data_IF_183451828687
#
_entry.id   IF_183451828687
#
_cell.length_a   1.000
_cell.length_b   1.000
_cell.length_c   1.000
_cell.angle_alpha   90.00
_cell.angle_beta   90.00
_cell.angle_gamma   90.00
#
_symmetry.space_group_name_H-M   'P 1'
#
loop_
_entity.id
_entity.type
_entity.pdbx_description
1 polymer ?
#
# COMPACT_ATOMS: atom_id res chain seq x y z
N UNK A 1 6.27 29.05 2.64
CA UNK A 1 6.74 28.21 3.15
C UNK A 1 7.45 27.16 2.92
N UNK A 2 8.85 27.42 3.15
CA UNK A 2 10.55 26.73 2.72
C UNK A 2 10.05 25.17 3.22
N UNK A 3 9.88 25.13 3.99
CA UNK A 3 9.96 23.53 4.89
C UNK A 3 8.83 22.67 3.87
N UNK A 4 7.80 23.05 3.39
CA UNK A 4 6.77 21.87 3.19
C UNK A 4 7.44 21.78 1.43
N UNK A 5 8.15 22.62 0.64
CA UNK A 5 9.12 22.14 -0.79
C UNK A 5 9.90 20.99 -0.27
N UNK A 6 10.37 20.23 0.54
CA UNK A 6 10.54 18.78 1.15
C UNK A 6 9.76 17.91 1.12
N UNK A 7 8.38 18.49 1.14
CA UNK A 7 7.74 17.23 0.59
C UNK A 7 7.24 17.28 -1.09
N UNK A 8 7.68 16.16 -1.19
CA UNK A 8 7.55 15.66 -2.73
C UNK A 8 6.06 15.31 -3.35
N UNK A 9 5.42 16.01 -3.77
CA UNK A 9 3.66 15.73 -3.91
C UNK A 9 3.12 16.08 -2.90
N UNK A 10 1.72 15.18 -2.56
CA UNK A 10 0.61 16.19 -1.71
C UNK A 10 0.42 16.86 -1.15
N UNK A 11 0.00 17.46 -2.55
CA UNK A 11 -0.04 19.19 -2.59
C UNK A 11 -1.54 19.43 -1.19
N UNK A 12 -2.47 18.32 -1.53
CA UNK A 12 -3.46 18.75 -0.61
C UNK A 12 -3.12 18.32 0.64
N UNK A 13 -2.69 17.78 1.22
CA UNK A 13 -2.01 17.69 2.10
C UNK A 13 -0.83 18.62 3.44
N UNK A 14 -0.37 18.92 1.87
CA UNK A 14 0.42 20.08 2.43
C UNK A 14 -0.08 21.50 2.61
N UNK A 15 -1.07 21.72 1.62
CA UNK A 15 -2.34 22.88 2.00
C UNK A 15 -2.97 22.62 3.42
N UNK A 16 -3.50 21.83 4.00
CA UNK A 16 -4.17 21.47 5.05
C UNK A 16 -2.90 21.67 5.88
N UNK A 17 -1.59 21.21 6.41
CA UNK A 17 -0.82 21.54 6.71
C UNK A 17 -0.57 22.82 7.10
N UNK A 18 -0.29 23.67 5.56
CA UNK A 18 -0.12 24.78 5.62
C UNK A 18 -0.99 25.89 6.32
N UNK A 19 -2.18 25.46 6.27
CA UNK A 19 -3.48 25.67 7.25
C UNK A 19 -3.47 25.91 8.79
N UNK A 20 -2.84 24.74 8.96
CA UNK A 20 -2.81 24.62 10.36
C UNK A 20 -1.35 25.41 11.27
N UNK A 21 -0.88 25.50 10.14
CA UNK A 21 0.72 26.43 10.30
C UNK A 21 0.34 27.94 10.69
N UNK A 22 -0.49 28.34 9.56
CA UNK A 22 -0.99 29.65 9.37
C UNK A 22 -1.94 30.32 10.60
N UNK A 23 -2.93 29.35 11.10
CA UNK A 23 -3.60 29.03 12.79
C UNK A 23 -2.99 29.09 13.74
N UNK A 24 -1.62 28.58 13.54
CA UNK A 24 -0.57 28.66 15.53
C UNK A 24 0.12 29.87 14.92
N UNK A 25 0.56 30.68 13.50
CA UNK A 25 1.03 31.85 13.34
C UNK A 25 0.42 33.12 13.52
N UNK A 26 -0.70 32.93 13.21
CA UNK A 26 -1.84 33.72 13.07
C UNK A 26 -2.95 33.62 13.80
N UNK A 27 -2.90 33.59 15.39
CA UNK A 27 -4.18 33.51 16.38
C UNK A 27 -5.40 34.29 16.01
N UNK A 28 -4.75 35.62 16.09
CA UNK A 28 -5.29 36.51 16.06
C UNK A 28 -6.66 36.89 15.12
N UNK A 29 -5.75 36.68 13.92
CA UNK A 29 -6.78 36.90 12.70
C UNK A 29 -7.72 35.33 12.27
N UNK A 30 -7.62 34.46 13.33
CA UNK A 30 -8.85 33.65 13.66
C UNK A 30 -9.47 33.64 15.29
N UNK A 31 -9.34 34.22 15.82
CA UNK A 31 -9.83 34.85 17.16
C UNK A 31 -10.76 35.47 16.76
N UNK A 32 -11.02 36.65 16.16
CA UNK A 32 -12.06 37.63 15.26
C UNK A 32 -13.06 37.05 14.76
N UNK A 33 -12.52 36.09 13.87
CA UNK A 33 -13.80 34.75 13.87
C UNK A 33 -14.37 33.68 14.23
N UNK A 34 -13.83 33.91 15.71
CA UNK A 34 -14.47 32.84 16.80
C UNK A 34 -13.97 31.73 16.78
N UNK A 35 -12.88 31.64 15.53
CA UNK A 35 -12.48 30.00 15.68
C UNK A 35 -11.19 29.35 16.71
N UNK A 36 -11.78 28.24 17.04
CA UNK A 36 -11.09 27.69 18.15
C UNK A 36 -9.96 26.56 17.76
N UNK A 37 -8.60 26.92 17.59
CA UNK A 37 -7.67 25.93 17.15
C UNK A 37 -7.60 24.63 17.73
N UNK A 38 -7.60 24.24 16.98
CA UNK A 38 -7.44 22.72 17.59
C UNK A 38 -6.32 21.99 18.59
N UNK A 39 -6.20 21.24 19.22
CA UNK A 39 -4.86 21.22 20.30
C UNK A 39 -3.56 20.23 20.09
N UNK A 40 -3.99 19.54 18.54
CA UNK A 40 -3.56 18.55 18.17
C UNK A 40 -3.95 18.09 16.78
N UNK A 41 -3.03 17.25 16.19
CA UNK A 41 -3.53 16.84 14.56
C UNK A 41 -3.10 15.39 15.07
N UNK A 42 -4.05 14.50 14.26
CA UNK A 42 -2.77 12.87 13.98
C UNK A 42 -2.48 12.74 12.70
N UNK A 43 -1.68 12.40 12.09
CA UNK A 43 -1.26 12.29 11.08
C UNK A 43 -0.96 10.88 10.72
N UNK A 44 -2.00 10.09 9.98
CA UNK A 44 -2.05 8.47 9.59
C UNK A 44 -2.07 7.75 8.80
N UNK A 45 -1.71 6.62 8.56
CA UNK A 45 -2.07 6.23 7.37
C UNK A 45 -0.53 4.83 7.14
N UNK A 46 -0.63 4.16 6.27
CA UNK A 46 0.49 2.72 5.86
C UNK A 46 2.02 3.10 6.37
N UNK A 47 2.58 2.85 6.62
CA UNK A 47 4.06 2.26 6.90
C UNK A 47 5.07 3.06 5.54
N UNK A 48 5.85 4.21 5.74
CA UNK A 48 6.68 4.82 4.61
C UNK A 48 5.71 5.73 3.74
N UNK A 49 4.90 6.02 3.97
CA UNK A 49 4.00 7.03 3.55
C UNK A 49 4.72 8.81 3.70
N UNK A 50 5.50 8.98 4.40
CA UNK A 50 6.32 10.03 4.75
C UNK A 50 5.77 11.05 6.00
N UNK A 51 4.96 10.24 6.78
CA UNK A 51 4.18 11.47 7.88
C UNK A 51 5.08 12.04 9.00
N UNK A 52 6.32 11.31 9.16
CA UNK A 52 7.13 11.84 10.36
C UNK A 52 7.74 13.18 9.56
N UNK A 53 7.90 12.95 7.86
CA UNK A 53 8.93 14.53 7.36
C UNK A 53 7.33 15.11 6.94
N UNK A 54 6.28 15.12 7.25
CA UNK A 54 5.27 16.44 7.40
C UNK A 54 4.91 16.49 8.70
N UNK A 55 4.98 15.54 9.56
CA UNK A 55 5.40 16.36 10.60
C UNK A 55 6.40 17.35 11.08
N UNK A 56 7.68 16.62 10.99
CA UNK A 56 8.61 17.61 10.73
C UNK A 56 8.78 19.04 10.48
N UNK A 57 7.98 18.98 8.69
CA UNK A 57 7.81 19.82 7.58
C UNK A 57 6.94 21.01 8.86
N UNK A 58 5.84 20.93 9.15
CA UNK A 58 4.99 21.45 9.83
C UNK A 58 5.68 22.16 11.40
N UNK A 59 6.89 21.24 12.14
CA UNK A 59 6.91 21.95 13.39
C UNK A 59 8.11 23.01 13.03
N UNK A 60 8.79 22.40 11.93
CA UNK A 60 10.14 23.71 11.31
C UNK A 60 9.43 24.72 10.95
N UNK A 61 8.17 24.77 9.78
CA UNK A 61 7.77 25.78 9.68
C UNK A 61 7.10 26.48 10.23
N UNK A 62 6.47 26.42 11.82
CA UNK A 62 5.84 26.42 12.87
C UNK A 62 6.75 27.61 13.34
N UNK A 63 7.99 27.67 13.91
CA UNK A 63 9.02 28.47 14.56
C UNK A 63 8.93 27.57 15.84
N UNK A 64 8.01 27.18 16.31
CA UNK A 64 8.06 26.50 17.31
C UNK A 64 9.16 25.47 18.11
N UNK A 65 9.42 25.68 19.38
CA UNK A 65 10.28 24.97 20.12
C UNK A 65 9.71 23.28 20.04
N UNK A 66 10.27 22.31 19.86
CA UNK A 66 9.40 20.93 19.74
C UNK A 66 10.06 20.25 21.01
N UNK A 67 9.19 19.51 21.59
CA UNK A 67 9.75 18.56 22.63
C UNK A 67 8.96 17.18 22.05
N UNK A 68 10.23 15.62 21.58
CA UNK A 68 9.59 14.86 21.19
C UNK A 68 9.81 13.91 21.87
N UNK A 69 8.52 12.85 21.63
CA UNK A 69 8.30 11.88 22.87
C UNK A 69 8.07 10.33 21.64
N UNK A 70 9.27 9.43 21.72
CA UNK A 70 9.28 8.26 20.90
C UNK A 70 9.44 7.10 21.94
N UNK A 71 8.90 5.66 21.64
CA UNK A 71 9.01 4.67 22.59
C UNK A 71 9.99 4.09 22.12
N UNK A 72 11.41 4.41 22.35
CA UNK A 72 12.53 3.49 22.49
C UNK A 72 13.07 2.25 23.22
N UNK A 73 12.55 2.27 24.15
CA UNK A 73 12.61 0.79 25.32
C UNK A 73 11.16 0.75 26.16
N UNK A 74 11.31 -0.90 26.14
CA UNK A 74 10.17 -1.14 26.69
C UNK A 74 10.14 -1.57 28.42
N UNK A 75 10.66 -0.68 29.19
CA UNK A 75 11.04 -0.61 30.02
C UNK A 75 9.59 0.80 30.71
N UNK A 76 9.60 0.43 32.11
CA UNK A 76 8.28 1.09 33.06
C UNK A 76 8.03 2.38 32.88
N UNK A 77 9.50 2.93 32.67
CA UNK A 77 9.68 4.73 32.57
C UNK A 77 9.25 5.44 31.62
N UNK A 78 8.41 4.94 30.66
CA UNK A 78 7.94 5.25 29.47
C UNK A 78 6.88 6.73 29.50
N UNK A 79 6.17 6.55 30.60
CA UNK A 79 5.08 7.52 30.92
C UNK A 79 5.64 8.25 31.68
N UNK A 80 6.33 8.17 32.72
CA UNK A 80 7.48 9.61 33.11
C UNK A 80 8.00 10.40 31.95
N UNK A 81 8.54 9.87 31.04
CA UNK A 81 8.86 10.38 29.41
C UNK A 81 8.18 11.38 29.13
N UNK A 82 6.72 10.65 28.79
CA UNK A 82 5.59 10.87 28.20
C UNK A 82 5.53 12.79 29.42
N UNK A 83 4.86 12.47 30.50
CA UNK A 83 4.70 13.65 31.27
C UNK A 83 5.85 14.98 31.33
N UNK A 84 7.20 14.40 31.64
CA UNK A 84 8.05 15.08 31.49
C UNK A 84 8.48 16.15 30.22
N UNK A 85 7.95 15.19 28.97
CA UNK A 85 7.83 16.05 27.75
C UNK A 85 6.55 16.56 27.66
N UNK A 86 5.76 16.86 28.09
CA UNK A 86 4.33 17.61 28.12
C UNK A 86 5.02 19.17 28.93
N UNK A 87 5.30 18.89 30.28
CA UNK A 87 5.80 19.85 31.71
C UNK A 87 6.70 20.42 30.76
N UNK A 88 7.88 19.98 29.99
CA UNK A 88 9.14 20.71 29.30
C UNK A 88 8.38 21.59 28.01
N UNK A 89 7.27 20.75 27.92
CA UNK A 89 6.35 22.00 26.55
C UNK A 89 5.65 22.98 27.43
N UNK A 90 5.27 23.05 28.25
CA UNK A 90 4.42 23.99 28.70
C UNK A 90 5.30 24.96 29.58
N UNK A 91 6.43 24.38 30.15
CA UNK A 91 7.56 25.54 30.32
C UNK A 91 8.46 26.43 29.76
N UNK A 92 7.83 26.12 27.95
CA UNK A 92 8.37 26.61 26.88
C UNK A 92 7.42 26.96 26.11
N UNK A 93 6.27 27.39 26.22
CA UNK A 93 5.20 28.07 25.63
C UNK A 93 5.51 29.39 24.35
N UNK A 94 5.03 29.35 23.87
CA UNK A 94 4.43 28.60 22.91
C UNK A 94 5.34 27.57 21.87
N UNK A 95 4.92 26.21 22.20
CA UNK A 95 5.64 24.66 21.97
C UNK A 95 4.86 24.31 21.09
N UNK A 96 5.99 22.72 20.60
CA UNK A 96 4.86 21.80 20.55
C UNK A 96 5.29 20.24 21.10
N UNK A 97 4.71 19.57 20.89
CA UNK A 97 4.67 17.73 21.65
C UNK A 97 4.71 17.09 20.00
N UNK A 98 5.65 16.26 19.81
CA UNK A 98 5.46 15.57 19.05
C UNK A 98 5.80 14.12 19.53
N UNK A 99 4.84 13.18 18.75
CA UNK A 99 4.54 11.82 19.54
C UNK A 99 4.75 11.00 18.06
N UNK A 100 5.78 10.33 17.84
CA UNK A 100 6.11 9.76 17.13
C UNK A 100 5.59 8.33 17.09
N UNK A 101 5.34 7.63 16.12
CA UNK A 101 4.74 6.33 16.09
C UNK A 101 3.52 6.03 17.56
N UNK A 102 3.06 6.78 17.58
CA UNK A 102 1.80 6.87 18.64
C UNK A 102 0.62 5.09 18.48
N UNK A 103 0.92 5.13 17.80
CA UNK A 103 -0.34 3.83 17.84
C UNK A 103 0.72 2.55 18.35
N UNK A 104 1.91 2.56 18.70
CA UNK A 104 2.87 1.87 19.20
C UNK A 104 2.65 1.35 20.84
N UNK A 105 2.33 2.73 21.02
CA UNK A 105 2.47 3.12 22.73
C UNK A 105 0.85 3.79 23.43
N UNK A 106 -0.23 3.57 22.69
CA UNK A 106 -1.19 4.24 22.97
C UNK A 106 -2.52 3.42 22.42
N UNK A 107 -1.98 1.70 23.02
CA UNK A 107 -2.87 1.42 22.47
C UNK A 107 -4.24 0.28 23.54
N UNK A 108 -5.38 0.36 23.84
CA UNK A 108 -6.44 -0.32 24.46
C UNK A 108 -6.66 -1.88 24.11
N UNK A 109 -5.72 -2.59 23.73
CA UNK A 109 -5.79 -4.11 23.95
C UNK A 109 -5.86 -4.74 24.89
N UNK A 110 -6.96 -5.47 24.96
CA UNK A 110 -7.36 -6.63 26.44
C UNK A 110 -6.33 -7.61 26.30
N UNK A 111 -5.09 -7.90 25.52
CA UNK A 111 -4.29 -8.86 26.08
C UNK A 111 -3.07 -8.52 26.02
N UNK A 112 -2.78 -8.80 26.85
CA UNK A 112 -1.58 -9.17 28.06
C UNK A 112 -0.56 -7.89 28.14
N UNK A 113 0.02 -6.83 27.02
CA UNK A 113 0.91 -6.38 26.90
C UNK A 113 0.40 -4.79 27.59
N UNK A 114 0.62 -4.44 28.98
CA UNK A 114 0.60 -3.04 29.34
C UNK A 114 1.07 -1.61 28.64
N UNK A 115 0.23 -1.46 27.99
CA UNK A 115 0.05 -0.04 27.43
C UNK A 115 -0.94 1.43 27.88
N UNK A 116 -1.86 0.40 29.16
CA UNK A 116 -3.02 1.04 29.43
C UNK A 116 -2.33 2.55 30.22
N UNK A 117 -1.17 2.22 30.71
CA UNK A 117 -0.95 3.53 31.29
C UNK A 117 -0.15 4.54 30.81
N UNK A 118 0.65 4.68 29.52
CA UNK A 118 0.79 5.50 28.52
C UNK A 118 -0.15 5.93 27.70
N UNK A 119 -1.07 5.20 27.61
CA UNK A 119 -2.62 5.92 27.10
C UNK A 119 -3.07 7.00 28.07
N UNK A 120 -3.45 6.74 29.57
CA UNK A 120 -3.79 7.39 30.39
C UNK A 120 -2.86 8.37 30.79
N UNK A 121 -1.78 8.31 30.93
CA UNK A 121 -0.68 9.58 30.74
C UNK A 121 -0.98 10.53 29.58
N UNK A 122 -1.22 9.70 28.64
CA UNK A 122 -1.37 10.82 27.16
C UNK A 122 -2.70 11.59 27.51
N UNK A 123 -3.52 10.75 27.47
CA UNK A 123 -5.19 11.43 27.83
C UNK A 123 -5.04 12.66 28.77
N UNK A 124 -4.34 12.63 30.21
CA UNK A 124 -4.34 13.41 31.45
C UNK A 124 -3.42 14.52 31.26
N UNK A 125 -2.21 14.16 30.21
CA UNK A 125 -1.43 15.68 29.52
C UNK A 125 -2.54 16.68 28.96
N UNK A 126 -2.87 15.54 27.65
CA UNK A 126 -3.75 16.56 26.87
C UNK A 126 -5.18 17.06 27.42
N UNK A 127 -5.73 16.79 28.31
CA UNK A 127 -6.27 17.87 29.53
C UNK A 127 -5.58 18.87 29.74
N UNK A 128 -4.51 18.91 30.58
CA UNK A 128 -3.80 19.69 31.11
C UNK A 128 -3.23 21.01 30.03
N UNK A 129 -2.92 20.57 28.83
CA UNK A 129 -3.20 21.78 28.11
C UNK A 129 -4.10 22.85 27.72
N UNK A 130 -5.39 22.34 28.78
CA UNK A 130 -6.72 23.45 28.16
C UNK A 130 -6.12 24.58 28.53
N UNK A 131 -5.81 25.54 28.56
CA UNK A 131 -5.38 26.95 28.65
C UNK A 131 -4.10 27.50 27.74
N UNK A 132 -3.51 26.41 27.22
CA UNK A 132 -1.89 26.13 27.25
C UNK A 132 -1.71 26.54 25.86
N UNK A 133 -0.68 27.69 25.28
CA UNK A 133 0.01 27.78 24.09
C UNK A 133 0.52 26.39 23.05
N UNK A 134 0.60 25.12 23.75
CA UNK A 134 1.12 23.89 23.44
C UNK A 134 0.42 23.18 22.23
N UNK A 135 0.81 23.37 20.68
CA UNK A 135 0.36 21.72 19.77
C UNK A 135 0.92 20.72 19.90
N UNK A 136 -0.49 19.74 20.17
CA UNK A 136 0.65 18.62 19.78
C UNK A 136 0.57 18.04 18.54
N UNK A 137 1.25 17.14 18.26
CA UNK A 137 1.53 16.83 16.58
C UNK A 137 1.58 14.95 17.08
N UNK A 138 0.93 13.89 16.24
CA UNK A 138 1.11 12.95 16.13
C UNK A 138 1.96 12.10 14.93
N UNK A 139 2.11 10.82 14.90
CA UNK A 139 2.12 10.00 14.03
C UNK A 139 1.63 8.76 14.27
N UNK A 140 0.57 8.10 13.21
CA UNK A 140 0.37 6.83 13.58
C UNK A 140 0.45 5.73 12.18
N UNK A 141 0.83 4.65 12.56
CA UNK A 141 0.71 3.59 11.12
C UNK A 141 -0.73 3.12 11.04
N UNK A 142 -1.10 2.68 11.83
CA UNK A 142 -2.83 2.45 12.46
C UNK A 142 -3.36 2.58 13.16
N UNK A 143 -4.72 3.40 12.60
CA UNK A 143 -5.61 4.72 13.67
C UNK A 143 -6.64 3.39 14.42
N UNK A 144 -6.67 2.05 13.85
CA UNK A 144 -7.70 1.15 14.66
C UNK A 144 -7.07 1.07 16.05
N UNK A 145 -5.73 1.06 16.27
CA UNK A 145 -5.07 0.61 17.60
C UNK A 145 -5.11 2.08 18.57
N UNK A 146 -5.62 2.98 18.12
CA UNK A 146 -5.24 4.01 18.51
C UNK A 146 -6.97 3.83 19.31
N UNK A 147 -7.09 4.35 20.47
CA UNK A 147 -8.26 4.35 21.22
C UNK A 147 -9.27 5.69 21.08
N UNK A 148 -10.79 5.22 20.91
CA UNK A 148 -11.74 6.21 20.20
C UNK A 148 -11.91 7.22 21.20
N UNK A 149 -11.28 7.22 22.71
CA UNK A 149 -11.47 8.95 23.64
C UNK A 149 -10.70 9.49 23.36
N UNK A 150 -9.20 9.25 22.60
CA UNK A 150 -8.25 10.13 22.41
C UNK A 150 -8.66 10.74 20.84
N UNK A 151 -9.73 10.31 19.84
CA UNK A 151 -9.30 10.56 18.72
C UNK A 151 -10.91 11.40 18.63
N UNK A 152 -11.16 11.84 19.89
CA UNK A 152 -12.78 13.53 20.25
C UNK A 152 -12.19 14.76 19.41
N UNK A 153 -13.05 15.70 19.90
CA UNK A 153 -12.64 16.73 19.97
C UNK A 153 -12.08 17.21 21.03
N UNK A 154 -11.08 18.07 21.04
CA UNK A 154 -10.50 18.47 22.15
C UNK A 154 -9.35 17.86 22.26
N UNK A 155 -9.19 16.76 21.55
CA UNK A 155 -7.58 16.26 21.96
C UNK A 155 -7.05 15.36 20.24
N UNK A 156 -7.27 14.48 19.41
CA UNK A 156 -6.49 14.19 18.33
C UNK A 156 -7.65 13.95 17.39
N UNK A 157 -8.96 15.22 17.68
CA UNK A 157 -10.45 15.50 16.85
C UNK A 157 -9.77 16.22 14.90
N UNK A 158 -8.66 16.29 14.94
CA UNK A 158 -8.04 16.68 13.78
C UNK A 158 -7.50 15.71 12.99
N UNK A 159 -7.63 14.84 12.18
CA UNK A 159 -6.68 14.14 11.93
C UNK A 159 -6.63 14.22 10.03
N UNK A 160 -5.79 14.26 9.69
CA UNK A 160 -5.02 13.76 8.47
C UNK A 160 -4.60 12.27 8.18
N UNK A 161 -5.51 11.49 7.08
CA UNK A 161 -5.04 10.28 6.70
C UNK A 161 -3.96 10.47 5.61
N UNK A 162 -3.14 10.00 5.21
CA UNK A 162 -1.66 9.91 4.58
C UNK A 162 -2.20 8.52 3.49
N UNK A 163 -2.08 8.62 2.07
CA UNK A 163 -2.34 7.91 1.52
C UNK A 163 -1.38 7.46 0.65
N UNK A 164 -1.03 6.17 0.02
CA UNK A 164 -0.13 6.11 -1.00
C UNK A 164 -0.41 7.42 -2.02
N UNK A 165 0.82 7.67 -2.63
CA UNK A 165 0.74 8.88 -3.26
C UNK A 165 0.25 8.27 -4.75
N UNK A 166 -0.40 9.42 -5.12
CA UNK A 166 -0.56 9.58 -6.89
C UNK A 166 0.00 8.84 -7.80
N UNK A 167 -0.82 8.05 -9.18
CA UNK A 167 0.47 8.54 -10.27
C UNK A 167 1.53 9.61 -10.24
N UNK A 168 0.92 10.56 -10.73
CA UNK A 168 1.69 12.00 -10.57
C UNK A 168 2.50 12.55 -9.37
N UNK A 169 2.24 11.84 -8.17
CA UNK A 169 2.87 12.03 -7.17
C UNK A 169 4.03 11.05 -7.12
N UNK A 170 3.83 10.05 -7.51
CA UNK A 170 5.17 8.64 -7.35
C UNK A 170 6.00 9.11 -9.02
N UNK A 171 5.91 9.71 -9.69
CA UNK A 171 6.21 10.23 -10.94
C UNK A 171 7.29 11.32 -10.60
N UNK A 172 6.74 12.16 -9.68
CA UNK A 172 7.68 13.72 -8.97
C UNK A 172 8.68 13.02 -7.84
N UNK A 173 7.94 12.14 -7.25
CA UNK A 173 8.60 11.28 -6.12
C UNK A 173 9.90 10.96 -6.84
N UNK A 174 9.68 9.86 -7.92
CA UNK A 174 10.63 9.01 -8.37
C UNK A 174 11.63 9.40 -9.24
N UNK A 175 11.29 10.57 -9.69
CA UNK A 175 11.75 11.73 -10.33
C UNK A 175 13.03 12.47 -9.73
N UNK A 176 13.04 12.88 -8.70
CA UNK A 176 13.69 13.74 -6.84
C UNK A 176 14.70 12.37 -6.99
N UNK A 177 14.40 10.85 -6.79
CA UNK A 177 15.50 10.08 -6.61
C UNK A 177 16.29 10.10 -7.46
N UNK A 178 15.64 9.80 -8.63
CA UNK A 178 16.35 10.02 -9.90
C UNK A 178 17.63 11.46 -10.51
N UNK A 179 17.38 12.16 -9.70
CA UNK A 179 18.49 13.20 -10.35
C UNK A 179 19.76 12.77 -9.84
N UNK A 180 19.65 12.24 -8.72
CA UNK A 180 21.04 11.99 -8.39
C UNK A 180 21.88 10.47 -8.97
N UNK A 181 21.35 10.30 -9.99
CA UNK A 181 21.47 8.48 -10.28
C UNK A 181 22.01 8.56 -12.01
N UNK A 182 22.94 8.08 -11.99
CA UNK A 182 22.88 7.73 -13.49
C UNK A 182 22.62 6.60 -14.30
N UNK A 183 20.91 6.77 -14.39
CA UNK A 183 20.33 6.84 -15.32
C UNK A 183 20.81 6.60 -16.60
N UNK A 184 19.87 5.31 -17.56
CA UNK A 184 20.47 4.85 -19.32
C UNK A 184 18.91 6.03 -19.51
N UNK A 185 19.19 6.61 -20.76
CA UNK A 185 18.03 7.61 -21.73
C UNK A 185 16.65 6.88 -21.86
N UNK A 186 16.87 5.99 -21.84
CA UNK A 186 15.50 4.53 -22.34
C UNK A 186 14.30 4.69 -20.50
N UNK A 187 15.22 5.17 -19.45
CA UNK A 187 14.66 4.95 -18.03
C UNK A 187 14.00 6.30 -17.82
N UNK A 188 12.55 6.14 -17.55
CA UNK A 188 12.00 7.47 -17.47
C UNK A 188 11.50 7.61 -15.70
N UNK A 189 10.98 8.28 -15.48
CA UNK A 189 10.31 8.28 -14.16
C UNK A 189 8.91 7.77 -14.39
N UNK A 190 8.03 8.16 -15.05
CA UNK A 190 6.80 7.37 -15.45
C UNK A 190 7.07 5.91 -15.95
N UNK A 191 7.98 5.58 -16.23
CA UNK A 191 8.14 3.97 -16.58
C UNK A 191 8.40 3.11 -15.33
N UNK A 192 9.16 3.89 -14.31
CA UNK A 192 9.41 3.53 -12.57
C UNK A 192 8.04 3.63 -12.08
N UNK A 193 7.59 4.71 -12.39
CA UNK A 193 5.86 4.72 -11.88
C UNK A 193 5.18 3.68 -11.98
N UNK A 194 4.92 3.20 -13.35
CA UNK A 194 4.13 1.87 -13.61
C UNK A 194 4.40 1.07 -13.05
N UNK A 195 5.34 0.50 -12.83
CA UNK A 195 5.78 -0.80 -12.02
C UNK A 195 5.62 -0.79 -11.10
N UNK A 196 5.49 0.27 -10.16
CA UNK A 196 5.59 1.30 -8.37
C UNK A 196 3.75 1.85 -8.28
N UNK A 197 2.79 1.54 -9.00
CA UNK A 197 1.92 2.24 -8.84
C UNK A 197 1.05 1.48 -7.67
N UNK A 198 0.57 2.44 -6.55
CA UNK A 198 0.27 1.87 -5.14
C UNK A 198 0.91 1.29 -4.58
N UNK A 199 2.19 1.82 -4.46
CA UNK A 199 3.54 1.57 -3.44
C UNK A 199 4.00 2.88 -2.40
N UNK A 200 4.28 2.32 -1.42
CA UNK A 200 4.67 3.86 -0.60
C UNK A 200 6.11 3.95 -0.91
N UNK A 201 6.28 5.51 -0.95
CA UNK A 201 7.05 6.28 -1.06
C UNK A 201 8.55 5.49 -0.26
N UNK A 202 8.72 5.22 0.66
CA UNK A 202 9.68 3.84 0.63
C UNK A 202 9.79 2.98 0.28
N UNK A 203 9.00 2.37 -0.25
CA UNK A 203 9.22 1.31 -1.14
C UNK A 203 9.54 1.98 -2.73
N UNK A 204 9.16 3.10 -2.88
CA UNK A 204 9.79 3.48 -4.40
C UNK A 204 11.29 4.22 -4.22
N UNK A 205 12.15 4.79 -3.20
CA UNK A 205 12.71 4.44 -2.94
C UNK A 205 13.95 3.22 -2.77
N UNK A 206 13.52 2.53 -2.42
CA UNK A 206 13.93 1.20 -1.99
C UNK A 206 14.58 0.68 -3.79
N UNK A 207 12.94 0.37 -4.32
CA UNK A 207 13.67 -0.07 -5.68
C UNK A 207 14.83 0.61 -6.46
N UNK A 208 14.76 2.04 -6.34
CA UNK A 208 15.32 3.02 -7.26
C UNK A 208 17.07 3.00 -6.87
N UNK A 209 17.36 2.33 -5.51
CA UNK A 209 18.54 2.53 -4.61
C UNK A 209 18.69 1.10 -5.03
N UNK A 210 18.15 0.12 -4.99
CA UNK A 210 18.11 -1.65 -5.73
C UNK A 210 18.64 -1.68 -6.86
N UNK A 211 18.07 -0.77 -7.76
CA UNK A 211 18.21 -0.93 -9.06
C UNK A 211 19.55 -0.44 -9.45
N UNK A 212 20.43 0.36 -8.42
CA UNK A 212 21.63 0.71 -8.41
C UNK A 212 22.57 0.07 -7.75
N UNK A 213 22.06 -0.56 -7.10
CA UNK A 213 22.89 -1.53 -6.55
C UNK A 213 23.54 -2.74 -7.83
N UNK A 214 22.04 -3.18 -8.19
CA UNK A 214 22.21 -3.90 -9.43
C UNK A 214 22.93 -3.73 -10.19
N UNK A 215 22.71 -2.37 -11.11
CA UNK A 215 23.96 -1.48 -11.97
C UNK A 215 25.17 -2.03 -11.91
N UNK A 216 25.88 -1.37 -10.54
CA UNK A 216 26.94 -1.34 -9.70
C UNK A 216 27.26 -2.77 -9.80
N UNK A 217 26.69 -3.91 -9.19
CA UNK A 217 27.11 -5.43 -9.48
C UNK A 217 27.57 -5.71 -10.63
N UNK A 218 26.53 -5.51 -11.55
CA UNK A 218 26.85 -5.32 -13.01
C UNK A 218 28.09 -5.05 -13.74
N UNK A 219 28.63 -3.85 -12.60
CA UNK A 219 29.67 -3.07 -13.11
C UNK A 219 29.46 -2.02 -14.63
N UNK A 220 28.30 -2.08 -14.72
CA UNK A 220 27.61 -0.99 -15.51
C UNK A 220 27.65 0.67 -14.92
N UNK A 221 27.71 1.29 -15.79
CA UNK A 221 27.85 3.18 -15.40
C UNK A 221 26.39 3.21 -15.20
N UNK A 222 25.63 3.38 -15.62
CA UNK A 222 24.00 3.40 -16.10
C UNK A 222 23.33 2.28 -15.56
N UNK A 223 21.97 2.79 -14.80
CA UNK A 223 21.35 2.26 -14.48
C UNK A 223 19.86 1.93 -15.66
N UNK A 224 19.78 0.58 -16.21
CA UNK A 224 18.67 0.00 -17.20
C UNK A 224 17.69 -0.29 -16.76
N UNK A 225 16.50 -0.25 -17.48
CA UNK A 225 15.06 -0.72 -17.47
C UNK A 225 15.28 -1.97 -16.70
N UNK A 226 16.39 -2.79 -16.99
CA UNK A 226 16.18 -4.34 -16.42
C UNK A 226 16.66 -4.12 -15.20
N UNK A 227 17.43 -3.45 -14.35
CA UNK A 227 17.68 -3.26 -13.10
C UNK A 227 16.79 -2.95 -12.60
N UNK A 228 15.84 -1.64 -13.14
CA UNK A 228 14.72 -1.40 -12.15
C UNK A 228 13.55 -3.20 -12.13
N UNK A 229 13.46 -3.60 -13.07
CA UNK A 229 12.57 -4.78 -13.10
C UNK A 229 13.13 -6.00 -12.27
N UNK A 230 14.48 -6.00 -12.20
CA UNK A 230 15.13 -7.14 -11.26
C UNK A 230 14.67 -6.75 -9.59
N UNK A 231 14.93 -5.23 -9.50
CA UNK A 231 14.83 -4.51 -8.37
C UNK A 231 13.34 -5.18 -7.60
N UNK A 232 12.25 -4.79 -8.40
CA UNK A 232 10.96 -4.80 -8.22
C UNK A 232 10.60 -6.07 -7.63
N UNK A 233 10.73 -7.24 -8.69
CA UNK A 233 10.99 -8.63 -8.36
C UNK A 233 11.97 -8.74 -7.04
N UNK A 234 12.88 -8.52 -7.06
CA UNK A 234 13.53 -8.80 -5.69
C UNK A 234 12.70 -7.95 -4.32
N UNK A 235 11.87 -7.05 -4.33
CA UNK A 235 11.27 -6.15 -3.26
C UNK A 235 10.02 -6.75 -3.06
N UNK A 236 9.69 -7.36 -3.87
CA UNK A 236 7.92 -7.86 -4.18
C UNK A 236 8.01 -9.38 -3.45
N UNK A 237 8.82 -9.82 -4.17
CA UNK A 237 8.91 -11.53 -3.63
C UNK A 237 9.71 -11.22 -2.39
N UNK A 238 10.33 -10.95 -2.01
CA UNK A 238 11.66 -11.23 -1.31
C UNK A 238 12.53 -12.14 -1.31
N UNK A 239 13.03 -12.39 -2.72
CA UNK A 239 13.34 -13.66 -3.00
C UNK A 239 14.76 -13.29 -4.15
N UNK A 240 15.41 -13.97 -3.73
CA UNK A 240 16.71 -13.82 -5.03
C UNK A 240 16.29 -14.71 -6.04
N UNK A 241 16.90 -13.91 -7.78
CA UNK A 241 16.64 -14.71 -8.57
C UNK A 241 17.14 -16.29 -8.57
N UNK A 242 16.41 -17.18 -9.15
CA UNK A 242 17.13 -18.70 -9.21
C UNK A 242 17.84 -18.61 -10.18
N UNK A 243 18.23 -19.88 -10.13
CA UNK A 243 18.81 -20.80 -11.59
C UNK A 243 18.24 -20.78 -12.62
N UNK A 244 18.61 -20.59 -14.14
CA UNK A 244 18.14 -21.16 -15.93
C UNK A 244 17.06 -22.55 -15.02
N UNK A 245 15.53 -21.81 -15.20
CA UNK A 245 14.88 -23.00 -15.34
C UNK A 245 14.64 -23.61 -16.81
N UNK A 246 14.41 -25.41 -16.91
CA UNK A 246 14.26 -25.94 -17.48
C UNK A 246 13.03 -25.32 -18.66
N UNK A 247 13.38 -25.53 -20.26
CA UNK A 247 12.43 -24.75 -21.09
C UNK A 247 11.64 -25.27 -21.01
N UNK A 248 10.88 -26.52 -20.49
CA UNK A 248 9.34 -26.78 -20.76
C UNK A 248 8.93 -26.73 -19.74
N UNK A 249 9.57 -26.28 -18.28
CA UNK A 249 8.94 -25.94 -17.16
C UNK A 249 8.69 -23.92 -17.30
N UNK A 250 9.86 -23.55 -17.94
CA UNK A 250 9.61 -22.37 -18.36
C UNK A 250 8.50 -21.76 -19.23
N UNK A 251 8.14 -22.82 -20.18
CA UNK A 251 7.18 -22.80 -21.35
C UNK A 251 5.84 -22.92 -20.51
N UNK A 252 5.61 -23.18 -19.31
CA UNK A 252 4.37 -23.34 -18.75
C UNK A 252 3.95 -22.33 -18.00
N UNK A 253 5.09 -21.78 -17.01
CA UNK A 253 5.16 -20.57 -16.80
C UNK A 253 4.73 -19.13 -17.47
N UNK A 254 5.06 -19.41 -18.77
CA UNK A 254 4.59 -18.36 -19.82
C UNK A 254 3.86 -18.43 -19.82
N UNK A 255 2.94 -19.46 -19.98
CA UNK A 255 1.42 -19.93 -20.48
C UNK A 255 0.41 -19.42 -19.18
N UNK A 256 1.04 -19.49 -18.18
CA UNK A 256 0.30 -19.13 -16.75
C UNK A 256 0.04 -17.85 -16.71
N UNK A 257 1.45 -17.23 -16.87
CA UNK A 257 1.59 -15.65 -16.77
C UNK A 257 0.60 -14.58 -17.94
N UNK A 258 0.80 -15.60 -18.70
CA UNK A 258 0.18 -15.12 -19.95
C UNK A 258 -1.76 -15.54 -20.05
N UNK A 259 -1.93 -16.34 -19.47
CA UNK A 259 -3.45 -16.01 -18.82
C UNK A 259 -3.81 -14.66 -18.01
N UNK A 260 -2.56 -14.75 -17.04
CA UNK A 260 -3.26 -13.19 -16.14
C UNK A 260 -3.74 -12.24 -16.88
N UNK A 261 -2.53 -11.96 -18.24
CA UNK A 261 -2.44 -11.08 -19.16
C UNK A 261 -3.54 -10.61 -20.20
N UNK A 262 -3.61 -12.02 -20.60
CA UNK A 262 -5.05 -11.72 -21.08
C UNK A 262 -6.34 -11.33 -20.32
N UNK A 263 -6.55 -12.17 -18.88
CA UNK A 263 -7.99 -11.49 -18.64
C UNK A 263 -7.45 -10.40 -17.76
N UNK A 264 -6.52 -9.84 -17.78
CA UNK A 264 -6.25 -8.47 -17.53
C UNK A 264 -6.52 -7.53 -18.42
N UNK A 265 -6.10 -7.63 -19.77
CA UNK A 265 -6.62 -7.03 -21.07
C UNK A 265 -7.89 -6.68 -21.17
N UNK A 266 -8.65 -7.93 -21.08
CA UNK A 266 -10.50 -7.96 -21.45
C UNK A 266 -11.24 -7.48 -20.30
N UNK A 267 -10.27 -7.41 -18.80
CA UNK A 267 -10.96 -6.66 -18.05
C UNK A 267 -10.59 -5.01 -17.80
N UNK A 268 -9.82 -4.56 -18.72
CA UNK A 268 -9.84 -3.01 -19.58
C UNK A 268 -8.43 -2.99 -18.61
N UNK A 269 -7.71 -3.86 -17.88
CA UNK A 269 -6.25 -3.18 -17.07
C UNK A 269 -5.09 -2.94 -17.96
N UNK A 270 -4.28 -2.71 -17.66
CA UNK A 270 -2.71 -2.51 -18.69
C UNK A 270 -2.22 -3.39 -17.99
N UNK A 271 -1.32 -3.85 -18.29
CA UNK A 271 -0.59 -4.61 -17.99
C UNK A 271 1.51 -3.89 -17.63
N UNK A 272 1.27 -3.69 -16.12
CA UNK A 272 2.76 -2.87 -16.00
C UNK A 272 4.33 -3.59 -15.97
N UNK A 273 3.93 -5.16 -15.63
CA UNK A 273 5.04 -5.90 -16.09
C UNK A 273 4.35 -7.33 -16.35
N UNK A 274 5.31 -8.16 -17.54
CA UNK A 274 4.70 -9.23 -17.77
C UNK A 274 6.05 -10.10 -17.77
N UNK A 275 6.32 -11.03 -16.30
CA UNK A 275 7.55 -11.71 -16.71
C UNK A 275 7.80 -13.47 -16.20
N UNK A 276 9.06 -14.24 -16.93
CA UNK A 276 8.73 -15.60 -16.48
C UNK A 276 9.95 -15.75 -16.05
N UNK A 277 10.64 -14.73 -15.31
CA UNK A 277 11.89 -14.85 -14.26
C UNK A 277 11.36 -15.48 -13.04
N UNK A 278 12.21 -16.32 -12.85
CA UNK A 278 12.16 -17.33 -11.32
C UNK A 278 12.49 -16.41 -10.39
N UNK A 279 11.68 -16.01 -9.44
CA UNK A 279 12.48 -15.45 -8.33
C UNK A 279 11.52 -16.59 -6.97
N UNK A 280 12.89 -17.45 -6.69
CA UNK A 280 12.70 -18.48 -5.71
C UNK A 280 11.98 -19.23 -6.05
N UNK A 281 10.61 -19.84 -5.82
CA UNK A 281 9.21 -20.76 -5.71
C UNK A 281 8.09 -20.18 -6.98
N UNK A 282 8.69 -18.58 -6.91
CA UNK A 282 7.81 -17.95 -7.64
C UNK A 282 8.11 -18.17 -9.00
N UNK A 283 7.67 -18.84 -10.10
CA UNK A 283 7.93 -19.04 -11.32
C UNK A 283 8.12 -17.91 -12.29
N UNK A 284 7.06 -17.09 -12.05
CA UNK A 284 6.63 -15.70 -13.09
C UNK A 284 6.23 -14.32 -12.22
N UNK A 285 5.80 -13.46 -13.04
CA UNK A 285 5.21 -12.45 -12.29
C UNK A 285 4.17 -11.86 -13.35
N UNK A 286 2.98 -11.48 -12.98
CA UNK A 286 2.30 -10.40 -14.30
C UNK A 286 1.99 -9.68 -12.87
N UNK A 287 2.19 -7.96 -13.36
CA UNK A 287 1.42 -6.88 -12.64
C UNK A 287 0.78 -5.96 -13.63
N UNK A 288 -0.47 -5.92 -13.24
CA UNK A 288 -1.27 -4.75 -13.67
C UNK A 288 -1.55 -3.12 -13.52
N UNK A 289 -1.46 -2.05 -13.97
CA UNK A 289 -1.63 -0.91 -13.63
C UNK A 289 -2.79 -0.57 -12.94
N UNK A 290 -2.54 0.05 -11.82
CA UNK A 290 -3.83 0.01 -10.65
C UNK A 290 -4.13 1.44 -10.69
N UNK A 291 -5.12 1.88 -10.93
CA UNK A 291 -5.57 2.80 -11.43
C UNK A 291 -6.56 3.74 -10.21
N UNK A 292 -6.19 3.99 -8.95
CA UNK A 292 -6.77 4.81 -7.82
C UNK A 292 -8.25 4.91 -8.23
N UNK A 293 -9.22 4.31 -7.64
CA UNK A 293 -10.65 4.79 -7.99
C UNK A 293 -11.27 5.00 -6.83
N UNK A 294 -11.89 6.35 -6.26
CA UNK A 294 -12.43 6.85 -5.56
C UNK A 294 -13.76 5.18 -4.79
N UNK A 295 -14.32 4.77 -5.82
CA UNK A 295 -15.28 3.56 -5.70
C UNK A 295 -14.82 2.36 -6.33
N UNK A 296 -14.44 1.18 -5.96
CA UNK A 296 -14.79 0.05 -6.61
C UNK A 296 -15.80 -0.40 -6.89
N UNK A 297 -16.37 -1.04 -7.99
CA UNK A 297 -17.39 -1.82 -8.89
C UNK A 297 -17.49 -3.26 -7.70
N UNK A 298 -18.41 -3.98 -8.11
CA UNK A 298 -18.46 -5.32 -7.75
C UNK A 298 -17.66 -6.13 -9.01
N UNK A 299 -17.65 -5.18 -10.40
CA UNK A 299 -17.52 -5.95 -11.64
C UNK A 299 -16.22 -6.04 -11.58
N UNK A 300 -15.40 -5.01 -10.92
CA UNK A 300 -13.63 -4.92 -10.67
C UNK A 300 -13.50 -6.08 -10.06
N UNK A 301 -14.11 -5.89 -8.68
CA UNK A 301 -13.58 -7.31 -8.36
C UNK A 301 -14.05 -8.80 -8.56
N UNK A 302 -14.62 -8.77 -9.65
CA UNK A 302 -15.05 -9.93 -9.74
C UNK A 302 -14.14 -10.07 -10.82
N UNK A 303 -13.54 -8.96 -11.97
CA UNK A 303 -12.66 -8.94 -12.79
C UNK A 303 -11.32 -9.45 -11.61
N UNK A 304 -10.74 -9.07 -11.07
CA UNK A 304 -9.42 -9.51 -10.24
C UNK A 304 -9.52 -10.98 -9.77
N UNK A 305 -10.56 -11.68 -9.52
CA UNK A 305 -10.58 -12.78 -8.92
C UNK A 305 -10.74 -14.13 -10.48
N UNK A 306 -11.19 -13.49 -11.23
CA UNK A 306 -11.14 -14.21 -13.00
C UNK A 306 -9.55 -13.73 -13.29
N UNK A 307 -9.09 -12.49 -13.27
CA UNK A 307 -7.18 -12.93 -13.45
C UNK A 307 -6.74 -13.79 -12.68
N UNK A 308 -6.86 -13.60 -11.62
CA UNK A 308 -6.20 -14.70 -10.62
C UNK A 308 -6.23 -15.90 -11.12
N UNK A 309 -7.60 -16.55 -11.02
CA UNK A 309 -7.71 -17.81 -11.66
C UNK A 309 -7.21 -18.29 -13.12
N UNK A 310 -6.94 -17.39 -13.66
CA UNK A 310 -6.56 -17.32 -15.50
C UNK A 310 -5.25 -17.98 -15.42
N UNK A 311 -4.29 -17.82 -14.52
CA UNK A 311 -2.91 -18.32 -14.69
C UNK A 311 -3.15 -20.13 -14.73
N UNK A 312 -3.97 -20.54 -13.70
CA UNK A 312 -4.38 -21.81 -13.35
C UNK A 312 -5.08 -22.56 -14.77
N UNK A 313 -6.02 -21.76 -15.01
CA UNK A 313 -7.27 -22.02 -16.40
C UNK A 313 -6.25 -22.06 -17.85
N UNK A 314 -5.16 -21.46 -17.96
CA UNK A 314 -4.53 -21.42 -19.10
C UNK A 314 -3.62 -22.44 -19.36
N UNK A 315 -3.11 -23.33 -17.93
CA UNK A 315 -1.84 -24.54 -18.30
C UNK A 315 -3.12 -25.71 -18.54
N UNK A 316 -4.02 -25.27 -17.57
CA UNK A 316 -5.03 -26.88 -17.96
C UNK A 316 -5.52 -26.29 -19.55
N UNK A 317 -5.84 -25.72 -20.23
CA UNK A 317 -6.15 -25.76 -21.40
C UNK A 317 -4.74 -25.94 -22.61
N UNK A 318 -3.81 -25.59 -22.30
CA UNK A 318 -3.05 -25.92 -22.70
C UNK A 318 -2.23 -26.76 -22.77
N UNK A 319 -2.25 -27.97 -21.52
CA UNK A 319 -1.23 -28.91 -21.07
C UNK A 319 -2.03 -30.20 -20.67
N UNK A 320 -3.37 -29.96 -20.00
CA UNK A 320 -4.32 -30.61 -19.84
C UNK A 320 -4.02 -31.70 -18.59
N UNK A 321 -3.47 -30.55 -17.73
CA UNK A 321 -2.50 -30.99 -16.54
C UNK A 321 -2.92 -30.00 -15.30
N UNK A 322 -3.16 -30.22 -13.60
CA UNK A 322 -3.11 -29.21 -12.82
C UNK A 322 -1.89 -28.41 -12.72
N UNK A 323 -1.79 -27.16 -12.62
CA UNK A 323 -1.03 -26.10 -12.03
C UNK A 323 -0.45 -26.41 -10.83
N UNK A 324 0.36 -26.30 -10.16
CA UNK A 324 1.27 -26.39 -9.24
C UNK A 324 2.07 -25.17 -8.50
N UNK A 325 1.79 -24.11 -9.70
CA UNK A 325 2.27 -23.04 -9.47
C UNK A 325 1.42 -22.00 -9.03
N UNK A 326 -0.07 -22.04 -8.70
CA UNK A 326 -1.10 -21.33 -8.81
C UNK A 326 -1.45 -21.51 -7.15
N UNK A 327 -0.60 -21.90 -6.57
CA UNK A 327 -1.22 -22.13 -4.85
C UNK A 327 -1.38 -20.48 -4.96
N UNK A 328 -0.42 -19.54 -4.83
CA UNK A 328 -1.07 -18.32 -4.58
C UNK A 328 -1.66 -16.95 -4.77
N UNK A 329 -2.41 -17.57 -6.19
CA UNK A 329 -3.17 -17.20 -7.19
C UNK A 329 -4.79 -17.38 -6.20
N UNK A 330 -4.58 -18.83 -6.23
CA UNK A 330 -5.75 -19.56 -5.76
C UNK A 330 -6.33 -19.00 -3.87
N UNK A 331 -5.15 -18.47 -3.80
CA UNK A 331 -4.99 -18.02 -2.09
C UNK A 331 -5.68 -16.83 -2.23
N UNK A 332 -5.28 -15.67 -2.97
CA UNK A 332 -5.82 -14.71 -2.95
C UNK A 332 -6.99 -14.59 -3.76
N UNK A 333 -7.81 -15.46 -4.28
CA UNK A 333 -8.91 -15.40 -5.13
C UNK A 333 -9.98 -15.60 -4.21
N UNK A 334 -9.62 -16.73 -3.26
CA UNK A 334 -10.34 -17.43 -1.91
C UNK A 334 -10.22 -16.10 -1.28
N UNK A 335 -9.20 -15.31 -0.77
CA UNK A 335 -9.56 -14.31 0.44
C UNK A 335 -10.42 -13.13 -0.40
N UNK A 336 -10.62 -13.11 -1.70
CA UNK A 336 -11.16 -11.80 -2.57
C UNK A 336 -12.95 -12.43 -1.87
N UNK A 337 -13.07 -13.73 -2.57
CA UNK A 337 -14.21 -14.25 -2.98
C UNK A 337 -14.68 -14.41 -1.25
N UNK A 338 -13.98 -14.52 -0.26
CA UNK A 338 -14.42 -14.48 0.97
C UNK A 338 -15.02 -12.67 1.22
N UNK A 339 -14.02 -11.47 0.75
CA UNK A 339 -14.36 -10.55 1.42
C UNK A 339 -15.62 -10.10 0.37
N UNK A 340 -15.73 -10.57 -0.72
CA UNK A 340 -16.59 -10.53 -1.10
C UNK A 340 -18.30 -11.19 -0.96
N UNK A 341 -18.52 -11.88 -0.66
CA UNK A 341 -19.26 -12.28 0.07
C UNK A 341 -19.79 -12.06 1.85
N UNK A 342 -18.53 -12.29 2.80
CA UNK A 342 -18.66 -11.64 4.29
C UNK A 342 -18.87 -10.33 4.35
N UNK A 343 -18.16 -9.53 3.68
CA UNK A 343 -18.20 -8.29 3.87
C UNK A 343 -19.17 -7.15 3.00
N UNK A 344 -18.94 -7.65 1.75
CA UNK A 344 -20.29 -6.58 0.59
C UNK A 344 -21.50 -7.74 0.45
N UNK A 345 -21.82 -8.69 1.22
CA UNK A 345 -22.89 -9.49 0.85
C UNK A 345 -23.51 -9.73 -0.06
N UNK A 346 -22.83 -9.86 -1.17
CA UNK A 346 -22.99 -9.93 -2.84
C UNK A 346 -23.62 -11.25 -2.94
N UNK A 347 -23.74 -12.38 -2.22
CA UNK A 347 -24.88 -13.16 -2.63
C UNK A 347 -25.46 -13.13 -1.29
N UNK A 348 -25.69 -11.75 -0.92
CA UNK A 348 -26.92 -11.86 -0.10
C UNK A 348 -27.21 -11.72 1.54
N UNK A 349 -27.36 -11.31 2.31
CA UNK A 349 -27.44 -11.06 3.74
C UNK A 349 -26.96 -12.30 4.91
N UNK A 350 -28.07 -13.37 3.83
CA UNK A 350 -27.56 -14.36 5.30
C UNK A 350 -25.73 -14.87 5.06
N UNK A 351 -25.13 -14.35 4.58
CA UNK A 351 -23.67 -14.80 4.16
C UNK A 351 -22.86 -13.64 5.23
N UNK A 352 -23.26 -12.48 5.30
CA UNK A 352 -22.93 -11.44 5.93
C UNK A 352 -22.29 -11.73 7.19
N UNK A 353 -20.64 -11.59 7.59
CA UNK A 353 -20.30 -11.92 8.60
C UNK A 353 -19.65 -10.18 9.05
N UNK A 354 -19.89 -9.50 10.42
CA UNK A 354 -18.99 -8.48 10.91
C UNK A 354 -18.30 -8.11 11.55
N UNK A 355 -17.44 -9.32 11.73
CA UNK A 355 -16.58 -9.39 12.63
C UNK A 355 -17.25 -9.42 14.49
N UNK A 356 -18.52 -9.29 14.90
CA UNK A 356 -18.55 -9.16 16.07
C UNK A 356 -18.32 -10.35 16.51
N UNK A 357 -17.67 -11.01 17.22
CA UNK A 357 -17.77 -12.30 18.22
C UNK A 357 -19.64 -11.79 18.78
N UNK A 358 -20.30 -12.80 18.41
CA UNK A 358 -21.45 -13.11 19.05
C UNK A 358 -20.75 -13.46 20.13
N UNK A 359 -21.26 -13.55 21.57
CA UNK A 359 -21.24 -14.45 22.88
C UNK A 359 -21.64 -15.44 22.27
N UNK A 360 -20.99 -16.40 21.66
CA UNK A 360 -21.69 -17.78 21.81
C UNK A 360 -20.74 -18.45 20.10
N UNK A 361 -20.23 -19.33 19.93
CA UNK A 361 -19.44 -20.58 19.09
C UNK A 361 -20.84 -20.22 18.30
N UNK A 362 -20.63 -19.62 16.75
CA UNK A 362 -20.68 -20.02 15.69
C UNK A 362 -21.22 -20.96 15.60
N UNK A 363 -22.50 -21.19 14.88
CA UNK A 363 -23.01 -22.57 14.58
C UNK A 363 -22.25 -23.21 13.51
N UNK A 364 -21.65 -24.06 13.58
CA UNK A 364 -20.30 -24.78 12.24
C UNK A 364 -21.31 -24.75 11.43
N UNK A 365 -22.17 -25.08 11.20
CA UNK A 365 -23.57 -24.73 10.16
C UNK A 365 -23.32 -23.75 9.64
N UNK A 366 -22.83 -22.45 10.24
CA UNK A 366 -23.13 -21.02 9.51
C UNK A 366 -21.57 -21.03 8.46
N UNK A 367 -20.28 -21.41 9.12
CA UNK A 367 -19.19 -21.37 8.75
C UNK A 367 -19.46 -22.36 7.57
N UNK A 368 -19.40 -23.50 7.24
CA UNK A 368 -19.88 -24.36 6.32
C UNK A 368 -20.57 -23.71 5.23
N UNK A 369 -21.73 -23.38 5.44
CA UNK A 369 -22.54 -22.48 4.33
C UNK A 369 -21.92 -21.67 3.79
N UNK A 370 -21.22 -20.60 4.65
CA UNK A 370 -20.33 -19.75 4.17
C UNK A 370 -19.23 -20.25 3.33
N UNK A 371 -18.06 -21.21 3.74
CA UNK A 371 -17.09 -22.12 2.87
C UNK A 371 -17.66 -22.73 1.21
N UNK A 372 -18.94 -23.24 1.60
CA UNK A 372 -19.94 -24.27 0.30
C UNK A 372 -19.89 -22.98 -0.63
N UNK A 373 -20.24 -21.38 0.10
CA UNK A 373 -20.44 -20.55 -0.92
C UNK A 373 -19.62 -19.80 -1.81
N UNK A 374 -18.44 -20.10 -0.83
CA UNK A 374 -17.43 -19.11 -1.25
C UNK A 374 -16.82 -20.15 -2.41
N UNK A 375 -16.58 -21.48 -2.61
CA UNK A 375 -16.27 -22.54 -3.43
C UNK A 375 -16.82 -22.68 -4.36
N UNK A 376 -18.34 -22.33 -4.49
CA UNK A 376 -19.69 -21.81 -5.60
C UNK A 376 -18.94 -21.07 -6.51
N UNK A 377 -18.72 -19.83 -5.77
CA UNK A 377 -18.62 -18.79 -6.16
C UNK A 377 -17.09 -18.51 -6.91
N UNK A 378 -16.30 -19.21 -6.48
CA UNK A 378 -14.73 -19.72 -7.33
C UNK A 378 -14.79 -20.87 -8.37
N UNK A 379 -15.60 -21.74 -8.53
CA UNK A 379 -16.29 -22.35 -9.07
C UNK A 379 -16.68 -21.86 -10.75
N UNK A 380 -17.95 -20.66 -10.26
CA UNK A 380 -18.68 -20.10 -11.30
C UNK A 380 -17.51 -19.06 -11.81
N UNK A 381 -16.26 -18.52 -11.58
CA UNK A 381 -15.79 -17.51 -12.13
C UNK A 381 -14.65 -18.12 -12.25
N UNK A 382 -14.01 -19.53 -12.23
CA UNK A 382 -13.32 -20.26 -13.02
C UNK A 382 -13.55 -20.55 -14.18
N UNK A 383 -15.09 -20.95 -14.39
CA UNK A 383 -15.52 -21.54 -15.49
C UNK A 383 -15.33 -20.29 -16.40
N UNK A 384 -15.79 -19.28 -16.04
CA UNK A 384 -15.78 -17.46 -16.96
C UNK A 384 -14.29 -17.30 -17.60
N UNK A 385 -13.00 -17.66 -16.26
CA UNK A 385 -12.04 -17.83 -16.72
C UNK A 385 -11.31 -18.21 -17.75
N UNK A 386 -12.01 -19.89 -18.23
CA UNK A 386 -11.93 -20.51 -19.21
C UNK A 386 -12.42 -20.32 -20.32
N UNK A 387 -13.54 -19.91 -20.01
CA UNK A 387 -14.24 -19.54 -21.49
C UNK A 387 -13.75 -18.52 -22.42
N UNK A 388 -13.38 -17.64 -21.29
CA UNK A 388 -12.73 -16.16 -21.74
C UNK A 388 -11.13 -16.68 -22.14
N UNK A 389 -10.53 -17.26 -21.85
CA UNK A 389 -8.84 -17.91 -22.43
C UNK A 389 -9.32 -18.90 -23.53
N UNK A 390 -9.90 -19.58 -23.83
CA UNK A 390 -10.67 -20.49 -24.99
C UNK A 390 -11.44 -19.03 -26.41
N UNK A 391 -11.92 -18.31 -26.15
CA UNK A 391 -12.33 -17.38 -26.80
C UNK A 391 -10.97 -16.36 -26.96
N UNK A 392 -10.03 -16.20 -26.68
CA UNK A 392 -9.14 -15.36 -26.72
C UNK A 392 -7.86 -16.59 -27.09
N UNK A 393 -7.74 -17.79 -27.35
CA UNK A 393 -6.80 -18.17 -27.24
C UNK A 393 -5.51 -18.36 -28.39
N UNK A 394 -5.79 -17.20 -29.23
CA UNK A 394 -4.62 -17.06 -30.28
C UNK A 394 -3.97 -15.89 -29.47
N UNK A 395 -4.48 -14.91 -28.96
CA UNK A 395 -3.73 -14.00 -28.05
C UNK A 395 -3.01 -14.71 -27.26
N UNK A 396 -3.67 -15.73 -26.63
CA UNK A 396 -3.14 -16.13 -25.10
C UNK A 396 -1.84 -16.45 -25.96
N UNK A 397 -1.51 -17.54 -26.71
CA UNK A 397 -0.36 -18.15 -27.57
C UNK A 397 0.81 -17.28 -27.76
N UNK A 398 0.36 -15.95 -28.63
CA UNK A 398 0.95 -15.18 -28.85
C UNK A 398 1.89 -14.31 -27.86
N UNK A 399 1.33 -14.36 -26.44
CA UNK A 399 1.69 -13.51 -25.59
C UNK A 399 2.88 -14.30 -24.92
N UNK A 400 2.52 -15.86 -24.64
CA UNK A 400 3.46 -17.31 -24.19
C UNK A 400 4.84 -17.06 -24.34
N UNK A 401 4.39 -17.09 -26.34
CA UNK A 401 5.67 -16.72 -27.00
C UNK A 401 6.34 -16.06 -26.88
N UNK A 402 5.87 -14.63 -27.16
CA UNK A 402 6.73 -13.86 -26.95
C UNK A 402 7.60 -13.56 -25.58
N UNK A 403 6.58 -14.03 -24.31
CA UNK A 403 7.43 -14.07 -22.98
C UNK A 403 8.40 -14.70 -23.29
N UNK A 404 8.38 -15.90 -23.77
CA UNK A 404 9.43 -16.89 -23.78
C UNK A 404 10.34 -16.67 -24.48
N UNK A 405 10.29 -16.08 -25.24
CA UNK A 405 11.34 -15.41 -26.61
C UNK A 405 12.16 -14.37 -25.37
N UNK A 406 11.42 -12.95 -25.09
CA UNK A 406 11.86 -12.34 -24.07
C UNK A 406 12.49 -12.06 -22.72
N UNK A 407 11.70 -13.01 -22.29
CA UNK A 407 11.60 -13.30 -20.78
C UNK A 407 11.07 -12.55 -20.05
N UNK A 408 10.65 -11.28 -20.59
CA UNK A 408 9.90 -9.63 -19.98
C UNK A 408 9.22 -9.21 -20.53
N UNK A 409 8.10 -8.57 -20.52
CA UNK A 409 7.16 -7.83 -21.78
C UNK A 409 6.42 -7.09 -20.72
N UNK A 410 6.16 -5.75 -21.06
CA UNK A 410 5.86 -4.48 -20.87
C UNK A 410 4.61 -3.72 -21.64
N UNK A 411 3.52 -3.32 -21.35
CA UNK A 411 3.11 -3.21 -22.06
C UNK A 411 2.93 -2.96 -23.50
N UNK A 412 3.59 -1.46 -23.86
CA UNK A 412 3.89 -1.76 -25.30
C UNK A 412 4.17 -3.00 -26.55
N UNK A 413 5.01 -3.75 -25.30
CA UNK A 413 4.73 -5.31 -26.14
C UNK A 413 3.69 -5.84 -26.71
N UNK A 414 2.69 -5.67 -25.42
CA UNK A 414 1.77 -6.31 -25.28
C UNK A 414 0.53 -6.08 -26.09
N UNK A 415 0.57 -4.80 -25.81
CA UNK A 415 -0.70 -3.77 -26.74
C UNK A 415 -0.57 -4.07 -28.19
N UNK A 416 0.98 -4.22 -28.99
CA UNK A 416 1.42 -4.60 -30.04
C UNK A 416 0.49 -6.37 -30.34
N UNK A 417 0.53 -6.97 -29.21
CA UNK A 417 0.39 -8.27 -29.91
C UNK A 417 -1.48 -8.63 -29.85
N UNK A 418 -1.79 -7.53 -28.98
CA UNK A 418 -3.38 -7.74 -28.84
C UNK A 418 -3.61 -6.55 -30.26
N UNK A 419 -3.78 -5.63 -30.54
CA UNK A 419 -4.18 -4.97 -31.47
C UNK A 419 -3.74 -5.86 -33.11
N UNK A 420 -3.11 -6.46 -33.61
CA UNK A 420 -2.89 -7.35 -34.71
C UNK A 420 -3.71 -8.57 -34.84
N UNK A 421 -4.14 -8.92 -33.82
CA UNK A 421 -5.69 -9.72 -33.64
C UNK A 421 -6.88 -8.92 -33.98
N UNK A 422 -7.03 -7.86 -34.14
CA UNK A 422 -8.46 -7.01 -34.67
C UNK A 422 -8.08 -6.54 -36.23
N UNK A 423 -7.13 -6.59 -36.62
CA UNK A 423 -6.42 -6.67 -38.20
C UNK A 423 -6.71 -7.82 -38.96
#
# INVERSE_FOLDING_TARGET
>A
MQNFKKIIGYETEKEELARICDLMKNKEKYAVLGVKMPRAILLHGEPGLGKTLMAEALIQESGRKCFSCKKDRADGAFVDKIRATFESAIKNEPSIVFLDDMDKFAQDNLSENNNKEEFVAIQSCLEDLKEKEVFVIATANDITNIPYSLLREGRFGKQLKIETPSKEDSVKIIAHFLEKKAVSENVSADFVANLLEGKSCAFLESVVNEAGIYAGYENKTKIDKKHFIDAVMRLSTKRLPSEKTENTERRMICYHEAGHAVAAIYSGKEIALLTSRRHGEIGGFCSTVERKKEFRTFEELRNEIIILLSGKASTEIIYNAPDLCAESDITEASRLARYYIEKLAIKGFAYLYDGTPYSGKQPVKRIEEITDKIAETLEELYAESIALLRKNQKLLERIAEALFKKETLLWEDISDLADKINT
#
